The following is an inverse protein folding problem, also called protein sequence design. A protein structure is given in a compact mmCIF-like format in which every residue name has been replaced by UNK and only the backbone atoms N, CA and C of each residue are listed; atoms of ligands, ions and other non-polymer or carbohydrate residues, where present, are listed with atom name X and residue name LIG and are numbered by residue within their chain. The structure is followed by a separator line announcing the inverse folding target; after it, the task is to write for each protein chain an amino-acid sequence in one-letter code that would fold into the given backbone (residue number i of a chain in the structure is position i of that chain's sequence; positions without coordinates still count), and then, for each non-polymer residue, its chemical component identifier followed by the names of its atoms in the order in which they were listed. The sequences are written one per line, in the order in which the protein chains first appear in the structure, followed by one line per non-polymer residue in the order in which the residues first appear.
data_IF_437194550340
#
_entry.id   IF_437194550340
#
_cell.length_a   1.000
_cell.length_b   1.000
_cell.length_c   1.000
_cell.angle_alpha   90.00
_cell.angle_beta   90.00
_cell.angle_gamma   90.00
#
_symmetry.space_group_name_H-M   'P 1'
#
loop_
_entity.id
_entity.type
_entity.pdbx_description
1 polymer ?
#
# COMPACT_ATOMS: atom_id res chain seq x y z
N UNK A 1 -8.74 11.49 -44.82
CA UNK A 1 -7.33 10.95 -44.52
C UNK A 1 -6.33 11.84 -43.76
N UNK A 2 -6.54 11.87 -42.29
CA UNK A 2 -7.24 11.04 -41.25
C UNK A 2 -7.45 12.02 -40.19
N UNK A 3 -8.83 12.09 -39.36
CA UNK A 3 -8.80 11.86 -38.56
C UNK A 3 -8.06 12.27 -37.22
N UNK A 4 -8.52 13.63 -36.52
CA UNK A 4 -7.77 13.64 -35.34
C UNK A 4 -8.41 13.64 -34.21
N UNK A 5 -8.35 12.49 -33.15
CA UNK A 5 -9.22 12.27 -32.32
C UNK A 5 -8.92 12.79 -31.08
N UNK A 6 -8.84 13.79 -30.45
CA UNK A 6 -8.20 14.30 -29.23
C UNK A 6 -9.22 13.44 -28.19
N UNK A 7 -8.37 12.49 -27.79
CA UNK A 7 -8.90 12.07 -26.02
C UNK A 7 -9.25 12.52 -25.17
N UNK A 8 -10.04 13.36 -25.36
CA UNK A 8 -10.85 14.34 -24.01
C UNK A 8 -10.99 13.52 -22.96
N UNK A 9 -10.76 13.77 -22.01
CA UNK A 9 -10.97 13.53 -20.82
C UNK A 9 -12.80 13.42 -20.23
N UNK A 10 -13.01 12.20 -20.25
CA UNK A 10 -14.52 12.29 -20.01
C UNK A 10 -14.87 12.74 -18.26
N UNK A 11 -15.49 13.92 -18.05
CA UNK A 11 -16.14 14.14 -16.75
C UNK A 11 -16.23 13.17 -16.28
N UNK A 12 -16.14 12.67 -14.86
CA UNK A 12 -16.79 11.92 -13.78
C UNK A 12 -17.68 12.26 -13.08
N UNK A 13 -19.08 11.20 -13.47
CA UNK A 13 -20.24 11.97 -12.67
C UNK A 13 -19.80 11.61 -11.26
N UNK A 14 -20.02 12.79 -10.46
CA UNK A 14 -20.21 13.10 -8.86
C UNK A 14 -21.46 11.89 -8.73
N UNK A 15 -21.82 11.50 -9.13
CA UNK A 15 -23.31 10.58 -8.64
C UNK A 15 -22.78 9.24 -9.15
N UNK A 16 -21.95 8.33 -9.76
CA UNK A 16 -21.05 7.40 -9.75
C UNK A 16 -19.93 7.25 -8.93
N UNK A 17 -18.96 8.08 -8.74
CA UNK A 17 -18.00 8.00 -7.84
C UNK A 17 -18.62 7.84 -6.20
N UNK A 18 -19.95 8.62 -5.93
CA UNK A 18 -20.94 8.11 -4.59
C UNK A 18 -21.28 6.72 -4.45
N UNK A 19 -21.81 6.20 -5.43
CA UNK A 19 -22.04 4.67 -5.43
C UNK A 19 -21.18 3.62 -5.65
N UNK A 20 -19.46 4.41 -6.27
CA UNK A 20 -18.79 2.93 -6.41
C UNK A 20 -18.27 2.86 -4.80
N UNK A 21 -17.84 4.41 -3.97
CA UNK A 21 -18.08 4.50 -2.85
C UNK A 21 -18.30 3.69 -1.98
N UNK A 22 -19.89 4.01 -1.50
CA UNK A 22 -20.34 3.20 -1.11
C UNK A 22 -20.24 1.00 -1.23
N UNK A 23 -20.06 0.94 -2.95
CA UNK A 23 -19.85 -0.30 -2.99
C UNK A 23 -18.42 -1.24 -2.01
N UNK A 24 -17.57 -0.14 -2.24
CA UNK A 24 -16.25 -0.22 -1.79
C UNK A 24 -16.45 -0.39 -0.46
N UNK A 25 -16.62 0.67 0.42
CA UNK A 25 -17.44 0.26 1.45
C UNK A 25 -18.00 -0.69 2.03
N UNK A 26 -19.00 -1.44 1.31
CA UNK A 26 -19.32 -2.65 1.69
C UNK A 26 -18.29 -4.10 1.54
N UNK A 27 -17.44 -3.54 0.90
CA UNK A 27 -16.28 -4.83 -0.09
C UNK A 27 -15.86 -4.97 1.41
N UNK A 28 -15.08 -3.59 1.89
CA UNK A 28 -13.89 -3.75 2.94
C UNK A 28 -14.33 -4.07 4.35
N UNK A 29 -16.22 -3.52 4.38
CA UNK A 29 -16.44 -4.05 5.56
C UNK A 29 -16.82 -5.57 6.02
N UNK A 30 -17.49 -6.16 4.50
CA UNK A 30 -17.53 -7.90 4.79
C UNK A 30 -16.19 -8.17 4.44
N UNK A 31 -14.55 -7.90 4.24
CA UNK A 31 -14.07 -8.85 4.18
C UNK A 31 -13.06 -8.19 5.72
N UNK A 32 -13.66 -7.23 6.30
CA UNK A 32 -13.18 -6.75 7.71
C UNK A 32 -13.73 -7.47 8.78
N UNK A 33 -15.13 -7.75 8.48
CA UNK A 33 -15.43 -8.49 9.62
C UNK A 33 -15.19 -10.06 9.48
N UNK A 34 -14.96 -10.77 8.58
CA UNK A 34 -14.00 -11.99 8.36
C UNK A 34 -12.64 -12.12 8.50
N UNK A 35 -11.61 -10.81 8.55
CA UNK A 35 -10.31 -11.07 8.87
C UNK A 35 -10.09 -10.79 10.11
N UNK A 36 -11.12 -9.72 10.93
CA UNK A 36 -10.55 -8.95 12.10
C UNK A 36 -10.74 -10.43 13.35
N UNK A 37 -11.58 -11.70 13.47
CA UNK A 37 -10.96 -12.23 14.39
C UNK A 37 -9.87 -13.31 14.56
N UNK A 38 -8.85 -13.34 13.16
CA UNK A 38 -7.77 -13.78 13.03
C UNK A 38 -6.55 -12.83 13.30
N UNK A 39 -6.84 -11.61 13.16
CA UNK A 39 -6.07 -10.43 13.44
C UNK A 39 -5.76 -10.43 14.82
N UNK A 40 -6.31 -11.00 15.83
CA UNK A 40 -6.68 -10.84 17.40
C UNK A 40 -5.66 -12.18 18.10
N UNK A 41 -5.70 -13.36 17.02
CA UNK A 41 -4.63 -14.68 17.29
C UNK A 41 -3.35 -14.67 17.43
N UNK A 42 -2.87 -13.55 16.42
CA UNK A 42 -1.41 -13.62 16.28
C UNK A 42 -0.15 -12.90 17.24
N UNK A 43 -0.51 -12.67 18.65
CA UNK A 43 0.02 -12.09 19.65
C UNK A 43 0.50 -13.42 20.67
N UNK A 44 1.47 -14.02 20.66
CA UNK A 44 2.06 -14.87 21.34
C UNK A 44 2.94 -13.80 22.70
N UNK A 45 2.17 -13.88 23.46
CA UNK A 45 2.32 -12.94 25.13
C UNK A 45 2.37 -12.10 25.58
N UNK A 46 1.48 -12.19 25.91
CA UNK A 46 0.88 -11.31 26.65
C UNK A 46 -0.61 -10.18 27.33
N UNK A 47 -0.65 -10.30 28.77
CA UNK A 47 -1.93 -9.85 29.86
C UNK A 47 -3.44 -9.61 28.38
N UNK A 48 -4.32 -10.29 28.59
CA UNK A 48 -5.73 -9.75 28.27
C UNK A 48 -6.22 -8.41 28.49
N UNK A 49 -6.89 -7.89 27.65
CA UNK A 49 -7.53 -6.56 27.47
C UNK A 49 -7.17 -5.78 26.33
N UNK A 50 -7.58 -5.63 24.76
CA UNK A 50 -9.47 -5.67 24.83
C UNK A 50 -9.98 -5.86 23.95
N UNK A 51 -11.45 -6.90 23.84
CA UNK A 51 -11.71 -7.69 22.96
C UNK A 51 -13.07 -6.51 22.44
N UNK A 52 -13.08 -5.66 22.42
CA UNK A 52 -13.89 -4.77 21.48
C UNK A 52 -13.85 -3.43 20.87
N UNK A 53 -12.14 -3.03 20.31
CA UNK A 53 -11.95 -1.91 20.15
C UNK A 53 -12.36 -1.61 18.44
N UNK A 54 -11.89 -3.00 17.49
CA UNK A 54 -11.33 -3.11 16.29
C UNK A 54 -12.90 -2.95 15.42
N UNK A 55 -13.99 -2.66 15.66
CA UNK A 55 -15.19 -2.27 15.03
C UNK A 55 -15.08 -1.93 13.69
N UNK A 56 -14.06 -1.09 13.27
CA UNK A 56 -13.71 -0.18 11.88
C UNK A 56 -13.08 -1.20 11.52
N UNK A 57 -13.21 -1.00 9.86
CA UNK A 57 -11.79 -1.26 9.19
C UNK A 57 -10.92 -0.78 9.20
N UNK A 58 -9.87 -1.05 9.40
CA UNK A 58 -8.72 -0.37 9.36
C UNK A 58 -8.26 0.35 8.05
N UNK A 59 -7.26 1.76 8.07
CA UNK A 59 -7.37 1.53 6.30
C UNK A 59 -7.29 0.82 5.47
N UNK A 60 -7.51 0.69 4.01
CA UNK A 60 -7.17 0.57 2.70
C UNK A 60 -6.94 0.86 1.39
N UNK A 61 -6.12 0.18 1.06
CA UNK A 61 -5.22 0.67 -0.02
C UNK A 61 -4.43 -0.57 -0.92
N UNK A 62 -4.59 -0.08 -2.31
CA UNK A 62 -3.75 -0.96 -3.27
C UNK A 62 -1.98 -0.59 -3.48
N UNK A 63 -1.26 -1.32 -3.94
CA UNK A 63 -0.13 -1.37 -4.15
C UNK A 63 0.33 -0.73 -5.27
N UNK A 64 1.56 0.41 -5.41
CA UNK A 64 1.45 1.12 -7.24
C UNK A 64 0.45 2.20 -7.12
N UNK A 65 0.43 2.65 -8.78
CA UNK A 65 -0.14 3.68 -9.25
C UNK A 65 -1.07 3.48 -10.52
N UNK A 66 -1.09 2.23 -10.49
CA UNK A 66 -1.92 1.44 -11.55
C UNK A 66 -2.91 0.06 -10.93
N UNK A 67 -3.90 -0.37 -12.00
CA UNK A 67 -4.64 -1.45 -11.32
C UNK A 67 -3.56 -2.84 -11.66
N UNK A 68 -3.05 -3.10 -12.79
CA UNK A 68 -2.27 -3.79 -13.05
C UNK A 68 -0.79 -4.27 -12.22
N UNK A 69 -0.40 -2.99 -11.56
CA UNK A 69 0.55 -3.12 -10.76
C UNK A 69 -0.23 -3.33 -9.17
N UNK A 70 -1.27 -2.87 -9.25
CA UNK A 70 -1.25 -3.61 -7.84
C UNK A 70 -1.69 -4.45 -7.70
N UNK A 71 -2.62 -5.28 -8.78
CA UNK A 71 -2.42 -6.78 -9.12
C UNK A 71 -1.09 -7.85 -8.76
N UNK A 72 -0.12 -7.03 -9.77
CA UNK A 72 0.98 -7.68 -9.79
C UNK A 72 1.63 -7.75 -8.15
N UNK A 73 1.68 -6.50 -7.55
CA UNK A 73 2.67 -6.87 -6.08
C UNK A 73 1.62 -7.45 -5.05
N UNK A 74 -0.13 -7.52 -5.03
CA UNK A 74 -0.55 -7.93 -4.50
C UNK A 74 -0.36 -9.51 -4.46
N UNK A 75 -0.26 -10.21 -5.19
CA UNK A 75 0.44 -11.76 -6.32
C UNK A 75 1.24 -11.94 -5.05
N UNK A 76 2.51 -11.15 -5.15
CA UNK A 76 3.81 -11.27 -4.66
C UNK A 76 3.48 -11.19 -2.79
N UNK A 77 2.43 -10.44 -2.54
CA UNK A 77 2.30 -10.59 -0.79
C UNK A 77 1.38 -11.30 -0.53
N UNK A 78 0.72 -12.24 -1.54
CA UNK A 78 -0.19 -13.19 -1.24
C UNK A 78 0.29 -14.49 -1.52
N UNK A 79 1.70 -14.54 -2.15
CA UNK A 79 2.62 -15.62 -2.25
C UNK A 79 3.56 -15.39 -0.84
N UNK A 80 3.55 -14.64 -0.32
CA UNK A 80 4.40 -14.08 1.08
C UNK A 80 5.90 -13.74 0.07
N UNK A 81 6.35 -13.36 -0.96
CA UNK A 81 7.73 -13.19 -1.60
C UNK A 81 7.77 -11.51 -0.87
N UNK A 82 6.38 -10.71 -0.87
CA UNK A 82 6.65 -9.45 -0.44
C UNK A 82 6.45 -9.20 0.55
N UNK A 83 7.05 -9.04 1.62
CA UNK A 83 6.99 -8.43 2.77
C UNK A 83 7.55 -7.26 3.70
N UNK A 84 7.65 -6.30 2.18
CA UNK A 84 8.29 -5.42 2.80
C UNK A 84 6.98 -4.34 1.99
N UNK A 85 7.33 -2.78 2.67
CA UNK A 85 7.14 -1.94 1.28
C UNK A 85 7.78 -0.57 1.43
N UNK A 86 7.99 0.57 0.79
CA UNK A 86 8.42 1.79 0.87
C UNK A 86 7.53 2.70 0.38
N UNK A 87 7.92 4.04 0.98
CA UNK A 87 6.99 5.06 0.55
C UNK A 87 7.75 6.15 0.92
N UNK A 88 7.57 7.57 0.02
CA UNK A 88 8.25 8.85 0.24
C UNK A 88 7.70 9.52 1.53
N UNK A 89 8.74 9.93 2.52
CA UNK A 89 8.06 10.81 3.40
C UNK A 89 6.98 11.68 3.14
N UNK A 90 7.26 12.63 1.88
CA UNK A 90 7.01 13.58 1.20
C UNK A 90 5.16 12.86 1.13
N UNK A 91 5.36 12.33 0.87
CA UNK A 91 3.67 11.50 0.37
C UNK A 91 2.57 12.04 1.84
N UNK A 92 3.27 11.31 3.16
CA UNK A 92 2.27 11.23 4.13
C UNK A 92 2.37 12.70 4.56
N UNK A 93 3.55 13.59 4.36
CA UNK A 93 3.41 14.64 4.38
C UNK A 93 2.32 16.06 3.82
N UNK A 94 2.26 15.36 2.30
CA UNK A 94 1.49 16.38 1.67
C UNK A 94 -0.19 15.84 2.08
N UNK A 95 -0.22 14.59 2.18
CA UNK A 95 -1.52 13.54 2.66
C UNK A 95 -2.20 14.54 4.04
N UNK A 96 -1.03 15.21 4.94
CA UNK A 96 -1.26 15.49 6.18
C UNK A 96 -1.44 14.05 7.06
N UNK A 97 -0.97 12.79 6.75
CA UNK A 97 -1.59 11.38 7.11
C UNK A 97 -0.42 11.44 7.88
N UNK A 98 -0.72 10.52 9.03
CA UNK A 98 0.64 9.98 10.41
C UNK A 98 1.14 8.82 9.40
N UNK A 99 2.53 8.86 9.95
CA UNK A 99 3.62 7.73 9.29
C UNK A 99 2.81 6.63 10.12
N UNK A 100 2.94 5.46 9.61
CA UNK A 100 2.63 3.85 9.30
C UNK A 100 3.26 3.71 11.10
N UNK A 101 3.19 2.90 12.02
CA UNK A 101 3.48 2.51 13.25
C UNK A 101 3.55 1.13 13.41
N UNK A 102 4.20 0.54 14.21
CA UNK A 102 4.39 -0.84 14.64
C UNK A 102 2.92 -1.25 15.25
N UNK A 103 2.28 -2.14 14.32
CA UNK A 103 0.95 -2.61 15.17
C UNK A 103 -0.08 -2.30 14.34
N UNK A 104 0.11 -1.07 13.53
CA UNK A 104 -0.96 -0.68 12.43
C UNK A 104 -1.33 -1.70 11.54
N UNK A 105 -2.80 -1.87 11.50
CA UNK A 105 -3.59 -2.81 10.71
C UNK A 105 -3.78 -2.23 9.40
N UNK A 106 -3.27 -2.80 7.88
CA UNK A 106 -4.01 -2.72 6.84
C UNK A 106 -5.01 -3.26 6.02
N UNK A 107 -5.53 -2.97 5.17
CA UNK A 107 -6.65 -3.68 4.20
C UNK A 107 -5.61 -3.82 2.58
N UNK A 108 -5.16 -4.52 2.29
CA UNK A 108 -4.40 -4.21 1.05
C UNK A 108 -5.65 -4.62 -0.46
N UNK A 109 -5.58 -3.82 -0.89
CA UNK A 109 -6.82 -3.64 -2.08
C UNK A 109 -6.27 -4.58 -3.66
N UNK A 110 -6.94 -5.37 -4.00
CA UNK A 110 -6.55 -5.20 -5.76
C UNK A 110 -6.95 -4.61 -6.87
N UNK A 111 -6.32 -4.20 -8.06
CA UNK A 111 -6.49 -2.99 -9.44
C UNK A 111 -7.75 -3.08 -9.32
N UNK A 112 -8.84 -4.22 -8.67
CA UNK A 112 -10.11 -3.54 -8.88
C UNK A 112 -11.00 -2.95 -7.83
N UNK A 113 -9.92 -2.67 -6.97
CA UNK A 113 -10.65 -2.64 -5.27
C UNK A 113 -10.84 -3.41 -4.67
N UNK A 114 -10.69 -4.79 -4.64
CA UNK A 114 -11.93 -5.99 -3.92
C UNK A 114 -10.46 -6.10 -2.64
N UNK A 115 -11.13 -5.84 -1.74
CA UNK A 115 -10.04 -5.89 -0.34
C UNK A 115 -9.41 -8.21 -0.62
N UNK A 116 -7.86 -7.70 -0.37
CA UNK A 116 -7.95 -9.01 -0.71
C UNK A 116 -6.36 -9.89 0.44
N UNK A 117 -6.41 -8.64 1.27
CA UNK A 117 -5.35 -9.30 2.53
C UNK A 117 -5.50 -8.23 3.52
N UNK A 118 -5.29 -9.20 4.59
CA UNK A 118 -4.92 -7.73 5.85
C UNK A 118 -3.10 -8.53 5.99
N UNK A 119 -3.06 -6.99 6.27
CA UNK A 119 -1.40 -6.81 6.86
C UNK A 119 -1.28 -5.98 8.38
N UNK A 120 -0.17 -6.60 9.08
CA UNK A 120 0.10 -5.75 10.41
C UNK A 120 1.93 -5.18 9.92
N UNK A 121 1.78 -3.82 10.12
CA UNK A 121 3.01 -3.15 9.84
C UNK A 121 3.97 -3.86 11.49
N UNK A 122 5.02 -4.56 11.38
CA UNK A 122 6.02 -5.03 12.55
C UNK A 122 7.13 -4.36 12.77
N UNK A 123 7.52 -3.82 11.28
CA UNK A 123 8.82 -2.79 11.60
C UNK A 123 8.64 -1.52 10.55
N UNK A 124 8.63 -0.43 11.11
CA UNK A 124 8.94 0.89 10.01
C UNK A 124 10.21 1.88 10.37
N UNK A 125 11.06 2.11 9.75
CA UNK A 125 12.15 2.77 9.51
C UNK A 125 12.19 3.83 8.49
N UNK A 126 13.21 5.14 9.03
CA UNK A 126 12.98 6.24 7.61
C UNK A 126 14.29 6.36 7.46
N UNK A 127 15.05 5.95 6.50
CA UNK A 127 15.91 6.04 6.20
C UNK A 127 16.40 7.02 4.34
N UNK A 128 17.45 7.39 4.00
CA UNK A 128 17.80 8.50 2.87
C UNK A 128 17.74 7.30 1.59
N UNK A 129 16.62 7.52 0.51
CA UNK A 129 16.90 6.51 -0.31
C UNK A 129 18.16 5.52 -1.07
N UNK A 130 19.37 6.04 -1.17
CA UNK A 130 20.14 5.81 -1.50
C UNK A 130 20.94 5.07 -0.40
N UNK A 131 20.30 4.99 1.04
CA UNK A 131 20.58 4.13 2.32
C UNK A 131 20.09 3.05 2.50
N UNK A 132 18.84 3.17 1.40
CA UNK A 132 17.76 1.55 1.39
C UNK A 132 18.74 0.50 1.42
N UNK A 133 18.36 -0.55 2.17
CA UNK A 133 19.66 -1.83 2.17
C UNK A 133 18.92 -2.61 0.99
N UNK A 134 19.71 -3.63 0.82
CA UNK A 134 19.67 -4.83 -0.22
C UNK A 134 18.51 -5.98 0.50
N UNK A 135 18.34 -5.55 1.47
CA UNK A 135 18.23 -6.66 2.31
C UNK A 135 16.65 -6.43 2.68
N UNK A 136 16.31 -5.06 2.59
CA UNK A 136 14.80 -4.50 2.11
C UNK A 136 14.20 -4.38 0.80
N UNK A 137 15.45 -4.11 -0.32
CA UNK A 137 14.63 -4.31 -1.46
C UNK A 137 14.43 -6.03 -1.41
N UNK A 138 15.40 -6.87 -0.78
CA UNK A 138 15.28 -8.67 -1.21
C UNK A 138 13.88 -8.46 -0.80
N UNK A 139 12.81 -8.08 0.49
CA UNK A 139 12.10 -8.32 1.23
C UNK A 139 10.77 -7.66 0.73
N UNK A 140 11.02 -6.46 0.13
CA UNK A 140 9.87 -6.09 -1.04
C UNK A 140 9.86 -7.39 -2.25
N UNK A 141 10.36 -7.89 -2.72
CA UNK A 141 10.41 -9.17 -3.46
C UNK A 141 10.07 -8.95 -4.91
N UNK A 142 10.29 -7.63 -5.70
CA UNK A 142 10.17 -6.77 -6.65
C UNK A 142 11.06 -7.43 -7.60
N UNK A 143 10.85 -7.54 -9.06
CA UNK A 143 11.97 -7.72 -9.85
C UNK A 143 12.51 -8.77 -9.86
N UNK A 144 14.69 -8.77 -10.13
CA UNK A 144 15.40 -9.51 -9.99
C UNK A 144 15.77 -9.80 -8.39
N UNK A 145 14.64 -9.27 -7.29
CA UNK A 145 15.31 -8.75 -6.00
C UNK A 145 16.60 -8.19 -5.65
N UNK A 146 16.91 -7.56 -6.64
CA UNK A 146 18.57 -6.46 -6.34
C UNK A 146 18.12 -5.22 -6.03
N UNK A 147 18.96 -4.95 -5.32
CA UNK A 147 18.79 -3.02 -4.91
C UNK A 147 18.94 -2.21 -6.09
N UNK A 148 19.59 -2.78 -7.25
CA UNK A 148 19.75 -2.02 -8.16
C UNK A 148 18.24 -2.08 -8.94
N UNK A 149 17.75 -3.30 -9.37
CA UNK A 149 16.38 -3.11 -9.61
C UNK A 149 15.38 -2.50 -8.85
N UNK A 150 15.51 -2.42 -7.51
CA UNK A 150 14.39 -1.62 -6.47
C UNK A 150 15.08 0.07 -6.96
N UNK A 151 15.96 0.38 -6.67
CA UNK A 151 16.50 1.84 -7.30
C UNK A 151 15.82 2.23 -8.41
N UNK A 152 16.02 1.51 -9.56
CA UNK A 152 15.25 1.97 -10.93
C UNK A 152 13.89 1.90 -11.11
N UNK A 153 13.32 1.06 -10.39
CA UNK A 153 12.30 0.94 -10.29
C UNK A 153 11.14 2.31 -8.93
N UNK A 154 12.07 2.10 -8.16
CA UNK A 154 11.34 3.33 -7.22
C UNK A 154 11.45 4.85 -7.74
N UNK A 155 12.53 4.88 -8.01
CA UNK A 155 13.13 6.44 -9.03
C UNK A 155 12.46 6.53 -9.62
N UNK A 156 12.11 5.55 -11.01
CA UNK A 156 11.05 5.76 -11.66
C UNK A 156 9.42 5.90 -11.70
N UNK A 157 8.71 5.75 -10.41
CA UNK A 157 7.97 5.39 -9.41
C UNK A 157 7.57 7.11 -8.85
N UNK A 158 8.97 7.53 -8.24
CA UNK A 158 8.98 8.61 -7.37
C UNK A 158 8.94 10.08 -8.78
N UNK A 159 9.80 10.03 -9.38
CA UNK A 159 9.87 10.74 -10.44
C UNK A 159 8.72 11.25 -11.25
N UNK A 160 7.48 10.23 -11.26
CA UNK A 160 5.94 10.82 -11.86
C UNK A 160 5.19 10.82 -11.00
N UNK A 161 5.36 10.23 -9.58
CA UNK A 161 3.92 10.38 -8.31
C UNK A 161 4.58 12.06 -7.78
N UNK A 162 5.67 11.98 -7.57
CA UNK A 162 6.27 13.59 -6.51
C UNK A 162 5.79 14.32 -7.13
N UNK A 163 5.96 14.88 -8.64
CA UNK A 163 5.73 16.07 -9.51
C UNK A 163 4.27 16.84 -9.14
N UNK A 164 3.23 15.51 -9.30
CA UNK A 164 1.88 15.94 -8.74
C UNK A 164 1.59 16.75 -6.90
N UNK A 165 2.84 16.40 -6.46
CA UNK A 165 3.20 17.25 -4.72
C UNK A 165 3.94 18.22 -4.98
N UNK A 166 4.37 18.73 -6.22
CA UNK A 166 5.91 20.03 -6.33
C UNK A 166 6.70 19.54 -5.66
N UNK A 167 7.45 17.88 -5.31
CA UNK A 167 8.51 17.69 -4.91
C UNK A 167 8.97 17.22 -6.45
N UNK A 168 10.59 17.16 -6.45
CA UNK A 168 11.43 16.24 -7.62
C UNK A 168 12.29 15.32 -6.33
N UNK A 169 12.14 13.84 -7.18
CA UNK A 169 13.15 13.11 -7.00
C UNK A 169 14.66 13.57 -6.68
N UNK A 170 15.32 13.31 -5.23
CA UNK A 170 16.60 13.45 -4.59
C UNK A 170 16.99 12.29 -3.95
N UNK A 171 18.04 11.57 -4.52
CA UNK A 171 18.81 10.08 -3.68
C UNK A 171 18.79 10.20 -2.33
N UNK A 172 18.58 11.79 -1.52
CA UNK A 172 18.77 11.79 -0.07
C UNK A 172 17.33 11.77 0.08
N UNK A 173 16.29 11.49 -0.74
CA UNK A 173 15.30 11.91 -0.08
C UNK A 173 14.26 11.01 1.15
N UNK A 174 13.99 11.63 2.29
CA UNK A 174 13.38 10.43 3.29
C UNK A 174 12.47 9.45 2.66
N UNK A 175 12.55 7.69 2.76
CA UNK A 175 12.28 6.84 2.68
C UNK A 175 11.80 6.35 3.90
N UNK A 176 9.89 5.89 3.95
CA UNK A 176 9.42 5.48 4.91
C UNK A 176 9.56 3.47 4.27
N UNK A 177 10.54 3.08 5.18
CA UNK A 177 10.34 1.88 5.24
C UNK A 177 9.70 0.71 5.81
N UNK A 178 8.68 0.21 5.59
CA UNK A 178 7.79 -1.00 6.46
C UNK A 178 8.04 -2.47 6.15
N UNK A 179 8.27 -2.94 7.23
CA UNK A 179 7.91 -4.41 7.08
C UNK A 179 6.74 -4.83 7.57
N UNK A 180 5.90 -6.12 6.91
CA UNK A 180 4.69 -6.45 7.55
C UNK A 180 4.40 -8.05 7.27
N UNK A 181 3.35 -8.60 8.28
CA UNK A 181 3.03 -9.92 7.86
C UNK A 181 1.70 -9.81 7.55
N UNK A 182 1.19 -10.48 6.61
CA UNK A 182 -0.23 -11.13 6.34
C UNK A 182 -0.93 -11.72 7.15
N UNK A 183 -1.60 -11.41 8.11
CA UNK A 183 -2.58 -11.87 8.90
C UNK A 183 -3.82 -12.51 8.61
N UNK A 184 -4.03 -12.41 7.48
CA UNK A 184 -5.33 -12.81 6.60
C UNK A 184 -5.61 -12.52 5.35
N UNK A 185 -6.05 -13.11 4.17
CA UNK A 185 -5.80 -13.48 3.10
C UNK A 185 -6.90 -13.99 2.36
N UNK A 186 -7.61 -13.19 1.20
CA UNK A 186 -8.97 -14.53 0.36
C UNK A 186 -8.33 -14.75 -1.62
#
# INVERSE_FOLDING_TARGET
MTDDVTSGDVPQDPQQSGLDDLVQAERITAFWESARPKAGRTSHGGAVGERSENVVPPPAWAFGDSPGLADELLGLVLAGTKTATASALWEFEVAEEPLPRRGDLSIVLDGEGAPRALIRTDAVETVPFDEVTAEHARLEGEDDLSLAAWREGHETYWRRTLEAAGRTFDPSMPVVCERFTVLYSE
#
